data_IF_130956838705
#
_entry.id   IF_130956838705
#
_cell.length_a   1.000
_cell.length_b   1.000
_cell.length_c   1.000
_cell.angle_alpha   90.00
_cell.angle_beta   90.00
_cell.angle_gamma   90.00
#
_symmetry.space_group_name_H-M   'P 1'
#
loop_
_entity.id
_entity.type
_entity.pdbx_description
1 polymer ?
#
# COMPACT_ATOMS: atom_id res chain seq x y z
N UNK A 1 -33.03 2.00 61.38
CA UNK A 1 -32.31 1.46 63.05
C UNK A 1 -31.10 0.91 62.92
N UNK A 2 -30.89 1.15 63.71
CA UNK A 2 -29.37 0.46 63.54
C UNK A 2 -28.60 -0.45 63.94
N UNK A 3 -27.18 -1.22 63.22
CA UNK A 3 -26.43 -1.18 64.25
C UNK A 3 -24.62 -1.61 63.54
N UNK A 4 -24.11 -0.60 64.01
CA UNK A 4 -22.37 -0.65 64.25
C UNK A 4 -22.43 -1.99 65.57
N UNK A 5 -21.24 -2.34 65.23
CA UNK A 5 -20.14 -2.17 64.95
C UNK A 5 -19.25 -3.84 63.64
N UNK A 6 -18.06 -4.18 63.99
CA UNK A 6 -17.11 -4.43 64.95
C UNK A 6 -15.45 -4.87 64.37
N UNK A 7 -14.17 -4.51 64.64
CA UNK A 7 -12.94 -4.63 64.26
C UNK A 7 -12.35 -5.77 63.52
N UNK A 8 -11.38 -5.80 62.97
CA UNK A 8 -10.07 -6.82 62.56
C UNK A 8 -8.98 -6.33 62.66
N UNK A 9 -8.30 -5.83 63.33
CA UNK A 9 -6.97 -5.52 62.77
C UNK A 9 -5.79 -6.29 63.98
N UNK A 10 -5.03 -7.07 62.72
CA UNK A 10 -3.52 -8.14 63.43
C UNK A 10 -2.76 -7.44 63.02
N UNK A 11 -1.41 -6.80 64.11
CA UNK A 11 -0.42 -6.59 63.35
C UNK A 11 0.66 -8.11 63.88
N UNK A 12 1.29 -8.44 62.76
CA UNK A 12 2.72 -8.58 62.89
C UNK A 12 3.94 -8.06 61.94
N UNK A 13 5.10 -7.98 62.94
CA UNK A 13 6.34 -7.40 62.01
C UNK A 13 7.19 -8.00 61.58
N UNK A 14 8.47 -7.60 61.13
CA UNK A 14 9.65 -8.56 60.92
C UNK A 14 9.95 -8.47 59.55
N UNK A 15 11.06 -8.11 58.89
CA UNK A 15 11.30 -8.53 57.67
C UNK A 15 12.51 -7.54 56.95
N UNK A 16 13.15 -6.63 57.64
CA UNK A 16 13.68 -5.43 57.03
C UNK A 16 15.36 -6.55 56.63
N UNK A 17 15.25 -7.36 55.53
CA UNK A 17 16.57 -7.45 54.43
C UNK A 17 16.98 -6.89 53.90
N UNK A 18 18.14 -5.84 54.30
CA UNK A 18 18.88 -5.09 54.05
C UNK A 18 20.08 -5.54 52.98
N UNK A 19 19.15 -5.97 51.29
CA UNK A 19 19.55 -6.54 50.59
C UNK A 19 20.72 -5.73 49.46
N UNK A 20 21.98 -5.50 50.05
CA UNK A 20 22.72 -4.49 48.65
C UNK A 20 22.70 -4.99 47.16
N UNK A 21 21.92 -4.20 46.96
CA UNK A 21 21.90 -4.11 45.30
C UNK A 21 22.94 -3.02 44.73
N UNK A 22 24.11 -4.28 44.49
CA UNK A 22 25.57 -3.58 43.92
C UNK A 22 24.79 -3.19 42.47
N UNK A 23 25.23 -2.00 42.32
CA UNK A 23 24.00 -1.32 40.34
C UNK A 23 25.28 -1.14 40.08
N UNK A 24 26.06 -2.09 39.25
CA UNK A 24 26.61 -2.41 37.86
C UNK A 24 26.34 -1.18 37.17
N UNK A 25 26.57 -0.09 36.95
CA UNK A 25 26.43 0.68 35.60
C UNK A 25 27.23 0.17 34.63
N UNK A 26 26.70 -0.72 33.78
CA UNK A 26 26.85 -1.23 32.31
C UNK A 26 26.83 0.36 31.28
N UNK A 27 28.01 0.70 30.71
CA UNK A 27 27.41 2.13 30.43
C UNK A 27 27.06 1.26 29.12
N UNK A 28 25.95 2.14 29.21
CA UNK A 28 24.66 2.03 27.99
C UNK A 28 25.15 2.84 26.81
N UNK A 29 25.79 1.86 25.97
CA UNK A 29 26.41 3.19 24.66
C UNK A 29 24.91 3.15 24.04
N UNK A 30 25.38 4.68 23.71
CA UNK A 30 23.83 5.54 23.32
C UNK A 30 24.06 5.09 21.97
N UNK A 31 23.64 4.17 21.14
CA UNK A 31 23.63 3.26 19.99
C UNK A 31 22.64 4.63 19.16
N UNK A 32 23.64 5.49 18.21
CA UNK A 32 23.26 6.53 17.45
C UNK A 32 22.65 5.78 16.48
N UNK A 33 20.93 6.41 16.28
CA UNK A 33 20.05 6.06 14.92
C UNK A 33 20.91 5.84 13.63
N UNK A 34 20.91 4.44 13.56
CA UNK A 34 21.44 4.47 12.52
C UNK A 34 20.70 4.95 11.16
N UNK A 35 21.02 5.42 10.28
CA UNK A 35 20.82 5.27 8.68
C UNK A 35 19.80 4.53 8.49
N UNK A 36 18.40 4.65 8.37
CA UNK A 36 17.50 3.42 7.88
C UNK A 36 18.64 2.57 6.52
N UNK A 37 18.29 1.15 6.46
CA UNK A 37 19.01 0.68 5.56
C UNK A 37 18.39 0.80 4.11
N UNK A 38 19.47 1.26 3.30
CA UNK A 38 19.44 1.34 1.84
C UNK A 38 18.45 0.35 1.46
N UNK A 39 17.68 0.67 0.50
CA UNK A 39 15.99 -0.16 0.36
C UNK A 39 16.65 -1.11 -0.15
N UNK A 40 16.51 -3.03 -0.26
CA UNK A 40 17.06 -3.80 -0.54
C UNK A 40 16.75 -4.27 -1.87
N UNK A 41 17.53 -3.62 -3.05
CA UNK A 41 18.00 -4.24 -4.47
C UNK A 41 17.11 -5.38 -4.93
N UNK A 42 15.65 -5.96 -5.20
CA UNK A 42 15.83 -6.78 -5.59
C UNK A 42 16.71 -7.52 -6.95
N UNK A 43 17.10 -8.89 -6.62
CA UNK A 43 18.51 -8.97 -7.74
C UNK A 43 17.69 -9.61 -8.79
N UNK A 44 16.66 -9.46 -9.20
CA UNK A 44 15.71 -9.71 -10.55
C UNK A 44 15.63 -8.25 -10.67
N UNK A 45 15.90 -8.26 -12.31
CA UNK A 45 15.44 -7.08 -13.29
C UNK A 45 13.82 -7.16 -13.24
N UNK A 46 13.51 -5.66 -13.48
CA UNK A 46 11.62 -6.06 -14.02
C UNK A 46 11.52 -6.83 -15.38
N UNK A 47 12.49 -6.99 -16.10
CA UNK A 47 12.16 -7.72 -16.97
C UNK A 47 12.45 -9.32 -16.86
N UNK A 48 12.83 -9.73 -15.83
CA UNK A 48 12.95 -10.93 -14.80
C UNK A 48 11.56 -11.20 -14.46
N UNK A 49 11.39 -10.51 -13.76
CA UNK A 49 9.93 -10.85 -12.38
C UNK A 49 9.05 -10.64 -13.58
N UNK A 50 8.53 -9.99 -14.42
CA UNK A 50 7.49 -9.81 -15.58
C UNK A 50 7.70 -10.79 -16.47
N UNK A 51 8.12 -11.95 -16.43
CA UNK A 51 8.18 -13.46 -16.72
C UNK A 51 8.87 -14.11 -16.16
N UNK A 52 8.79 -14.19 -14.72
CA UNK A 52 8.47 -15.43 -14.33
C UNK A 52 7.81 -16.07 -12.84
N UNK A 53 7.41 -16.73 -12.35
CA UNK A 53 6.47 -17.71 -11.97
C UNK A 53 5.89 -16.83 -10.64
N UNK A 54 6.69 -15.94 -10.33
CA UNK A 54 6.12 -14.95 -9.50
C UNK A 54 5.57 -13.97 -9.54
N UNK A 55 5.30 -13.63 -10.92
CA UNK A 55 4.90 -12.56 -11.49
C UNK A 55 3.14 -12.07 -10.99
N UNK A 56 3.20 -11.09 -10.15
CA UNK A 56 1.84 -11.26 -9.32
C UNK A 56 0.99 -10.51 -9.89
N UNK A 57 0.97 -10.35 -11.50
CA UNK A 57 -0.05 -9.55 -12.28
C UNK A 57 -0.24 -10.66 -13.29
N UNK A 58 0.22 -12.01 -13.60
CA UNK A 58 -0.29 -12.91 -14.11
C UNK A 58 -1.11 -13.76 -13.31
N UNK A 59 -2.06 -13.38 -13.03
CA UNK A 59 -3.67 -14.26 -11.99
C UNK A 59 -4.09 -15.52 -12.68
N UNK A 60 -4.49 -15.81 -13.69
CA UNK A 60 -5.33 -16.79 -14.56
C UNK A 60 -4.01 -17.18 -15.39
N UNK A 61 -4.49 -18.78 -15.02
CA UNK A 61 -4.02 -19.70 -16.20
C UNK A 61 -4.02 -19.95 -17.09
N UNK A 62 -3.94 -21.12 -18.35
CA UNK A 62 -4.19 -21.48 -19.68
C UNK A 62 -5.63 -21.70 -19.42
N UNK A 63 -6.05 -22.47 -18.55
CA UNK A 63 -7.60 -23.07 -18.37
C UNK A 63 -8.68 -22.18 -18.12
N UNK A 64 -8.00 -20.94 -17.65
CA UNK A 64 -9.25 -19.84 -16.95
C UNK A 64 -8.96 -19.82 -15.45
N UNK A 65 -8.74 -20.68 -14.85
CA UNK A 65 -8.83 -20.45 -13.06
C UNK A 65 -7.80 -19.80 -12.48
N UNK A 66 -8.34 -18.53 -11.28
CA UNK A 66 -7.22 -17.99 -10.68
C UNK A 66 -6.72 -18.31 -10.18
N UNK A 67 -5.52 -17.65 -10.12
CA UNK A 67 -4.45 -18.47 -9.09
C UNK A 67 -4.18 -18.25 -7.72
N UNK A 68 -4.85 -18.25 -6.70
CA UNK A 68 -5.17 -17.67 -5.78
C UNK A 68 -3.59 -17.11 -4.61
N UNK A 69 -2.93 -18.28 -5.00
CA UNK A 69 -1.74 -18.09 -4.51
C UNK A 69 -0.87 -16.94 -4.54
N UNK A 70 -0.98 -16.35 -5.71
CA UNK A 70 -0.43 -15.07 -6.36
C UNK A 70 -0.85 -13.52 -5.46
N UNK A 71 -2.33 -13.83 -5.52
CA UNK A 71 -3.23 -12.41 -4.51
C UNK A 71 -2.13 -12.56 -3.30
N UNK A 72 -1.57 -13.62 -2.12
CA UNK A 72 -1.10 -13.67 -1.48
C UNK A 72 0.23 -12.57 -1.60
N UNK A 73 1.12 -12.42 -2.63
CA UNK A 73 1.96 -11.60 -2.78
C UNK A 73 1.89 -10.25 -2.18
N UNK A 74 0.48 -9.55 -2.84
CA UNK A 74 0.20 -8.37 -2.02
C UNK A 74 -0.27 -8.06 -1.11
N UNK A 75 -1.13 -9.27 -0.70
CA UNK A 75 -2.02 -9.18 0.15
C UNK A 75 -1.84 -10.23 1.56
N UNK A 76 -2.16 -9.78 2.89
CA UNK A 76 -2.17 -10.44 4.17
C UNK A 76 -2.71 -12.44 3.46
N UNK A 77 -3.65 -12.24 3.30
CA UNK A 77 -4.68 -13.23 2.82
C UNK A 77 -5.37 -13.00 1.48
N UNK A 78 -6.13 -14.12 1.08
CA UNK A 78 -6.29 -13.93 -0.34
C UNK A 78 -7.86 -13.46 -0.49
N UNK A 79 -8.18 -12.31 -1.02
CA UNK A 79 -9.18 -11.80 -1.10
C UNK A 79 -10.52 -12.40 -1.34
N UNK A 80 -11.77 -12.36 -0.96
CA UNK A 80 -13.15 -12.68 -1.40
C UNK A 80 -13.58 -11.58 -2.57
N UNK A 81 -13.18 -11.75 -3.85
CA UNK A 81 -14.12 -11.02 -4.93
C UNK A 81 -15.33 -10.80 -4.60
N UNK A 82 -16.14 -11.45 -4.42
CA UNK A 82 -17.54 -11.41 -4.32
C UNK A 82 -17.72 -10.54 -3.13
N UNK A 83 -17.26 -10.37 -1.89
CA UNK A 83 -17.57 -9.73 -0.74
C UNK A 83 -16.63 -8.01 -0.32
N UNK A 84 -15.48 -8.27 -1.20
CA UNK A 84 -14.46 -7.27 -0.77
C UNK A 84 -14.11 -6.55 -2.08
N UNK A 85 -15.04 -5.29 -1.85
CA UNK A 85 -14.91 -4.55 -3.31
C UNK A 85 -14.00 -3.31 -3.77
N UNK A 86 -13.21 -2.85 -2.60
CA UNK A 86 -12.33 -1.67 -2.59
C UNK A 86 -11.23 -1.50 -2.09
N UNK A 87 -10.53 -1.14 -2.24
CA UNK A 87 -9.24 -1.55 -1.09
C UNK A 87 -9.43 -0.93 0.43
N UNK A 88 -10.64 -0.80 0.56
CA UNK A 88 -10.77 -0.42 2.14
C UNK A 88 -11.31 -1.79 2.76
N UNK A 89 -11.72 -2.68 1.45
CA UNK A 89 -11.89 -4.18 2.40
C UNK A 89 -11.01 -5.44 2.47
N UNK A 90 -10.06 -4.64 1.43
CA UNK A 90 -8.83 -5.84 1.16
C UNK A 90 -7.37 -5.23 2.73
N UNK A 91 -6.81 -6.87 2.89
CA UNK A 91 -5.30 -6.33 3.65
C UNK A 91 -4.41 -6.51 2.97
N UNK A 92 -3.48 -5.32 3.09
CA UNK A 92 -1.98 -5.60 2.56
C UNK A 92 -1.07 -5.78 3.41
N UNK A 93 -0.47 -6.35 2.73
CA UNK A 93 1.60 -6.34 3.54
C UNK A 93 2.28 -5.59 4.11
N UNK A 94 1.66 -3.99 3.58
CA UNK A 94 2.40 -3.13 4.22
C UNK A 94 1.50 -2.18 4.62
N UNK A 95 1.89 -1.24 5.01
CA UNK A 95 1.08 -0.08 5.94
C UNK A 95 0.64 1.17 4.92
N UNK A 96 1.59 1.01 3.31
CA UNK A 96 1.66 2.37 2.84
C UNK A 96 1.21 1.35 1.65
N UNK A 97 -0.15 1.82 1.09
CA UNK A 97 -0.15 0.84 -0.26
C UNK A 97 0.89 0.90 -1.82
N UNK A 98 1.58 1.60 -1.63
CA UNK A 98 3.40 1.99 -2.32
C UNK A 98 3.77 1.03 -2.22
N UNK A 99 4.02 1.40 -1.23
CA UNK A 99 5.44 -0.37 -0.63
C UNK A 99 5.24 -0.86 -1.39
N UNK A 100 3.71 -2.10 -1.38
CA UNK A 100 3.69 -3.12 -2.27
C UNK A 100 4.20 -3.05 -3.70
N UNK A 101 3.90 -1.97 -4.04
CA UNK A 101 4.50 -1.92 -5.71
C UNK A 101 6.41 -1.90 -5.70
N UNK A 102 6.28 -1.08 -4.72
CA UNK A 102 7.84 -0.55 -4.63
C UNK A 102 9.14 -1.49 -3.97
N UNK A 103 8.65 -2.98 -3.29
CA UNK A 103 9.21 -4.05 -3.75
C UNK A 103 9.56 -4.56 -4.75
N UNK A 104 8.56 -4.08 -5.97
CA UNK A 104 9.24 -4.61 -7.58
C UNK A 104 9.40 -3.96 -8.61
N UNK A 105 8.96 -2.58 -8.19
CA UNK A 105 8.96 -1.53 -9.22
C UNK A 105 10.03 -0.33 -8.44
N UNK A 106 10.91 0.59 -9.26
CA UNK A 106 11.49 1.46 -8.69
C UNK A 106 10.29 2.60 -9.37
N UNK A 107 10.03 3.31 -8.05
CA UNK A 107 8.70 3.99 -7.61
C UNK A 107 10.24 5.73 -8.48
N UNK A 108 9.53 5.82 -9.24
CA UNK A 108 10.44 7.39 -9.79
C UNK A 108 8.97 8.36 -9.98
N UNK A 109 8.83 9.84 -9.59
CA UNK A 109 8.04 10.88 -9.63
C UNK A 109 7.30 10.80 -10.54
N UNK A 110 6.22 10.42 -10.85
CA UNK A 110 5.33 10.51 -11.91
C UNK A 110 3.63 10.55 -11.74
N UNK A 111 3.00 11.07 -13.06
CA UNK A 111 1.92 10.11 -13.63
C UNK A 111 2.92 9.60 -14.90
N UNK A 112 2.71 8.55 -15.21
CA UNK A 112 3.68 7.57 -16.31
C UNK A 112 4.93 7.31 -15.64
N UNK A 113 5.82 6.46 -15.64
CA UNK A 113 6.67 6.32 -15.00
C UNK A 113 8.18 6.22 -15.95
N UNK A 114 7.59 6.96 -17.16
CA UNK A 114 8.49 6.74 -18.14
C UNK A 114 8.78 8.37 -19.34
N UNK A 115 9.38 9.12 -18.35
CA UNK A 115 10.29 9.82 -18.61
C UNK A 115 11.78 9.04 -19.76
N UNK A 116 10.93 7.69 -20.69
CA UNK A 116 12.15 6.84 -21.05
C UNK A 116 12.66 7.58 -22.83
N UNK A 117 10.99 8.26 -23.26
CA UNK A 117 11.37 8.93 -24.51
C UNK A 117 12.23 9.92 -24.51
N UNK A 118 13.55 9.82 -25.44
CA UNK A 118 14.42 11.46 -25.11
C UNK A 118 14.11 12.76 -25.01
N UNK A 119 12.96 12.88 -25.68
CA UNK A 119 12.26 14.18 -26.06
C UNK A 119 11.88 14.48 -24.24
N UNK A 120 10.68 13.70 -23.67
CA UNK A 120 10.76 14.11 -22.22
C UNK A 120 12.03 14.77 -21.29
N UNK A 121 12.88 13.37 -21.10
CA UNK A 121 14.20 13.97 -20.48
C UNK A 121 14.68 14.82 -21.08
N UNK A 122 15.21 15.56 -22.36
CA UNK A 122 15.26 17.09 -22.74
C UNK A 122 14.99 17.64 -22.70
N UNK A 123 13.05 17.69 -22.19
CA UNK A 123 12.47 18.92 -22.33
C UNK A 123 12.43 19.89 -21.10
N UNK A 124 13.39 19.02 -20.09
CA UNK A 124 13.38 19.54 -18.52
C UNK A 124 12.18 19.49 -17.85
N UNK A 125 10.92 18.72 -18.14
CA UNK A 125 10.19 18.63 -17.41
C UNK A 125 10.27 17.71 -16.28
N UNK A 126 9.93 18.05 -15.33
CA UNK A 126 10.27 17.76 -14.03
C UNK A 126 8.80 17.02 -13.48
N UNK A 127 8.37 15.72 -13.29
CA UNK A 127 7.52 14.72 -13.69
C UNK A 127 6.85 14.81 -12.23
N UNK A 128 5.32 15.71 -11.32
CA UNK A 128 5.03 15.79 -10.42
C UNK A 128 4.89 14.76 -9.76
N UNK A 129 4.89 14.66 -8.29
CA UNK A 129 4.86 13.92 -7.74
C UNK A 129 3.77 13.89 -6.97
N UNK A 130 2.94 12.46 -7.78
CA UNK A 130 1.57 11.95 -7.12
C UNK A 130 1.16 11.39 -6.24
N UNK A 131 2.26 10.58 -5.19
CA UNK A 131 2.01 10.23 -4.27
C UNK A 131 1.48 10.85 -2.38
N UNK A 132 0.66 11.73 -3.13
CA UNK A 132 0.54 12.70 -2.41
C UNK A 132 -1.57 13.27 -1.91
N UNK A 133 -1.97 14.14 -1.16
CA UNK A 133 -3.44 14.08 -0.76
C UNK A 133 -3.82 14.93 -1.69
N UNK A 134 -5.19 14.13 -3.03
CA UNK A 134 -5.13 15.31 -4.23
C UNK A 134 -5.95 16.42 -3.50
N UNK A 135 -6.16 17.67 -4.52
CA UNK A 135 -7.23 18.97 -4.10
C UNK A 135 -8.79 18.66 -4.13
N UNK A 136 -9.34 19.44 -3.58
CA UNK A 136 -10.80 18.86 -3.84
C UNK A 136 -11.38 19.09 -5.10
N UNK A 137 -10.84 19.66 -6.15
CA UNK A 137 -11.06 19.81 -7.59
C UNK A 137 -10.39 18.66 -8.20
N UNK A 138 -9.54 17.89 -7.96
CA UNK A 138 -8.91 16.53 -8.45
C UNK A 138 -10.06 15.31 -8.03
N UNK A 139 -10.20 15.30 -6.65
CA UNK A 139 -11.39 14.01 -5.62
C UNK A 139 -12.89 14.59 -6.47
N UNK A 140 -13.59 15.42 -6.91
CA UNK A 140 -14.14 16.35 -7.67
C UNK A 140 -14.02 15.31 -9.02
N UNK A 141 -13.34 15.76 -9.80
CA UNK A 141 -12.60 14.48 -11.03
C UNK A 141 -12.68 13.33 -11.02
N UNK A 142 -12.16 12.83 -9.89
CA UNK A 142 -12.08 11.23 -10.06
C UNK A 142 -13.67 11.08 -9.93
N UNK A 143 -14.69 11.48 -9.15
CA UNK A 143 -15.96 11.13 -8.93
C UNK A 143 -16.59 11.41 -10.37
N UNK A 144 -16.56 12.37 -11.13
CA UNK A 144 -16.73 12.56 -12.21
C UNK A 144 -15.72 11.45 -13.19
N UNK A 145 -15.03 10.93 -13.04
CA UNK A 145 -14.47 9.71 -13.84
C UNK A 145 -14.99 8.06 -13.75
N UNK A 146 -15.42 7.91 -12.14
CA UNK A 146 -16.27 7.05 -12.13
C UNK A 146 -17.72 6.84 -12.47
N UNK A 147 -17.66 7.93 -12.59
CA UNK A 147 -19.59 8.28 -13.45
C UNK A 147 -19.82 8.10 -14.62
N UNK A 148 -18.99 9.05 -15.37
CA UNK A 148 -19.26 9.42 -16.86
C UNK A 148 -18.13 8.57 -17.54
N UNK A 149 -16.79 7.55 -16.70
CA UNK A 149 -16.28 7.01 -17.65
C UNK A 149 -16.11 5.44 -17.29
N UNK A 150 -16.74 5.34 -15.76
CA UNK A 150 -16.91 4.05 -14.95
C UNK A 150 -15.41 3.64 -14.26
N UNK A 151 -14.48 4.71 -14.59
CA UNK A 151 -13.06 4.17 -13.86
C UNK A 151 -13.23 4.66 -12.46
N UNK A 152 -12.77 3.45 -11.57
CA UNK A 152 -12.66 3.23 -10.24
C UNK A 152 -11.09 3.95 -10.09
N UNK A 153 -11.03 4.84 -9.42
CA UNK A 153 -9.59 5.69 -8.94
C UNK A 153 -9.81 5.45 -7.03
N UNK A 154 -8.92 4.04 -6.79
CA UNK A 154 -8.84 4.32 -5.38
C UNK A 154 -7.57 5.03 -4.69
N UNK A 155 -8.08 5.95 -3.52
CA UNK A 155 -7.29 6.35 -2.51
C UNK A 155 -6.71 5.65 -1.59
N UNK A 156 -5.59 5.98 -1.12
CA UNK A 156 -5.24 5.51 0.48
C UNK A 156 -6.44 4.99 1.21
N UNK A 157 -7.00 4.11 1.69
CA UNK A 157 -8.01 4.51 2.45
C UNK A 157 -7.61 4.82 3.81
N UNK A 158 -6.22 5.28 4.85
CA UNK A 158 -5.81 5.66 6.00
C UNK A 158 -5.73 7.21 6.03
N UNK A 159 -5.27 7.80 4.19
CA UNK A 159 -4.01 8.84 4.32
C UNK A 159 -4.92 9.92 3.36
N UNK A 160 -6.06 9.67 2.56
CA UNK A 160 -6.53 9.90 1.51
C UNK A 160 -5.21 10.39 0.47
N UNK A 161 -4.13 10.04 0.51
CA UNK A 161 -3.38 9.77 -0.83
C UNK A 161 -3.89 9.20 -2.00
N UNK A 162 -3.80 9.34 -3.08
CA UNK A 162 -3.00 9.04 -4.69
C UNK A 162 -2.16 7.78 -4.23
N UNK A 163 -2.06 6.71 -5.16
CA UNK A 163 -1.46 5.98 -4.86
C UNK A 163 -1.25 4.94 -6.20
N UNK A 164 0.18 3.71 -6.15
CA UNK A 164 0.23 3.17 -7.52
C UNK A 164 -1.72 2.76 -8.32
N UNK A 165 -1.94 2.11 -6.95
CA UNK A 165 -3.11 1.75 -7.44
C UNK A 165 -4.49 2.31 -7.71
N UNK A 166 -4.14 3.74 -8.06
CA UNK A 166 -4.90 4.96 -8.24
C UNK A 166 -5.01 4.75 -9.57
N UNK A 167 -4.18 5.14 -10.16
CA UNK A 167 -4.19 4.69 -11.59
C UNK A 167 -3.73 4.16 -12.51
N UNK A 168 -2.81 2.77 -11.78
CA UNK A 168 -2.93 1.42 -12.53
C UNK A 168 -3.83 0.32 -11.80
N UNK A 169 -4.18 -0.79 -12.42
CA UNK A 169 -5.29 -1.79 -12.16
C UNK A 169 -4.00 -2.95 -12.14
N UNK A 170 -3.44 -3.17 -10.91
CA UNK A 170 -2.39 -4.89 -10.44
C UNK A 170 -3.06 -5.99 -10.88
N UNK A 171 -4.36 -5.78 -11.53
CA UNK A 171 -4.91 -7.15 -11.81
C UNK A 171 -4.85 -7.43 -12.80
N UNK A 172 -4.97 -8.86 -13.14
CA UNK A 172 -5.13 -8.92 -14.84
C UNK A 172 -7.24 -9.41 -14.72
N UNK A 173 -7.25 -9.19 -16.50
CA UNK A 173 -8.40 -8.80 -16.75
C UNK A 173 -9.45 -10.16 -16.12
N UNK A 174 -10.60 -9.96 -15.52
CA UNK A 174 -11.40 -11.03 -15.00
C UNK A 174 -11.61 -11.79 -13.87
N UNK A 175 -10.24 -11.05 -12.93
CA UNK A 175 -9.83 -11.64 -11.49
C UNK A 175 -11.08 -10.83 -10.83
N UNK A 176 -11.36 -9.69 -11.31
CA UNK A 176 -11.98 -8.66 -10.83
C UNK A 176 -13.57 -8.46 -11.94
N UNK A 177 -14.53 -7.95 -11.33
CA UNK A 177 -15.53 -7.57 -12.20
C UNK A 177 -16.30 -6.12 -11.86
N UNK A 178 -16.53 -5.70 -13.36
CA UNK A 178 -17.20 -4.38 -13.43
C UNK A 178 -16.08 -3.46 -13.26
N UNK A 179 -16.67 -1.90 -12.59
CA UNK A 179 -15.48 -0.81 -12.51
C UNK A 179 -14.40 -0.86 -11.99
N UNK A 180 -14.02 -2.12 -11.15
CA UNK A 180 -12.46 -2.46 -10.80
C UNK A 180 -11.35 -3.65 -11.30
N UNK A 181 -12.49 -4.30 -13.07
CA UNK A 181 -11.80 -4.45 -13.11
C UNK A 181 -11.30 -3.85 -14.67
N UNK A 182 -11.65 -2.18 -14.76
CA UNK A 182 -11.50 -1.47 -15.80
C UNK A 182 -9.87 -0.70 -15.80
N UNK A 183 -9.02 -1.23 -17.11
CA UNK A 183 -7.73 -0.82 -17.38
C UNK A 183 -6.74 -2.15 -16.82
N UNK A 184 -7.59 -3.31 -16.69
CA UNK A 184 -6.87 -4.36 -16.91
C UNK A 184 -6.28 -4.28 -17.95
N UNK A 185 -5.29 -5.16 -18.28
CA UNK A 185 -4.44 -5.84 -19.38
C UNK A 185 -4.34 -4.58 -20.53
N UNK A 186 -4.66 -3.19 -19.89
CA UNK A 186 -4.05 -1.93 -20.82
C UNK A 186 -2.67 -1.64 -21.00
N UNK A 187 -2.45 -0.80 -21.58
CA UNK A 187 -1.45 -0.48 -21.04
C UNK A 187 -0.79 0.02 -20.00
N UNK A 188 0.34 -0.72 -19.56
CA UNK A 188 0.92 0.34 -17.97
C UNK A 188 -0.01 -0.56 -17.25
N UNK A 189 -1.36 -1.71 -17.85
CA UNK A 189 -1.87 -1.44 -16.79
C UNK A 189 -2.70 -0.60 -16.31
N UNK A 190 -2.90 0.51 -17.37
CA UNK A 190 -3.40 1.63 -16.73
C UNK A 190 -5.02 1.69 -16.58
N UNK A 191 -5.63 2.46 -15.28
CA UNK A 191 -7.20 2.31 -15.17
C UNK A 191 -7.86 3.13 -16.15
N UNK A 192 -7.93 3.67 -17.16
CA UNK A 192 -8.05 3.71 -18.68
C UNK A 192 -7.51 3.29 -19.59
N UNK A 193 -9.10 2.24 -19.96
CA UNK A 193 -8.64 1.07 -21.30
C UNK A 193 -8.24 1.87 -22.63
N UNK A 194 -8.99 3.41 -22.82
CA UNK A 194 -8.98 3.38 -24.17
C UNK A 194 -8.52 4.95 -24.41
N UNK A 195 -8.14 5.86 -23.13
CA UNK A 195 -8.11 7.10 -23.06
C UNK A 195 -7.24 7.82 -22.08
N UNK A 196 -6.54 9.15 -21.93
CA UNK A 196 -5.57 9.48 -21.37
C UNK A 196 -6.02 9.39 -19.44
N UNK A 197 -5.38 8.50 -18.92
CA UNK A 197 -5.77 8.24 -17.56
C UNK A 197 -5.67 9.86 -16.80
N UNK A 198 -4.52 10.85 -17.26
CA UNK A 198 -4.13 12.02 -16.74
C UNK A 198 -5.92 13.13 -16.67
N UNK A 199 -6.42 12.62 -17.69
CA UNK A 199 -7.88 13.72 -17.58
C UNK A 199 -8.90 12.93 -17.09
N UNK A 200 -8.38 11.66 -16.17
CA UNK A 200 -9.36 11.54 -14.87
C UNK A 200 -9.15 12.10 -13.92
N UNK A 201 -8.74 13.26 -13.80
CA UNK A 201 -7.85 14.04 -12.33
C UNK A 201 -7.67 15.73 -12.85
N UNK A 202 -7.65 15.43 -14.08
CA UNK A 202 -6.92 17.25 -14.63
C UNK A 202 -7.77 18.02 -15.87
N UNK A 203 -9.04 17.07 -15.90
CA UNK A 203 -9.74 17.66 -16.90
C UNK A 203 -10.08 19.50 -16.93
N UNK A 204 -9.63 19.79 -17.57
CA UNK A 204 -9.83 21.43 -18.08
C UNK A 204 -11.57 21.80 -18.25
#
# INVERSE_FOLDING_TARGET
MSKIVLTGRVITSFGVVLGLLVWIFTAGAVMAAGEPPAAATSSYTWHVMAKSIINPHEQINDEGDILWGKCLICHTNTPDVNLEKTIKDVSLRFEDPSEVCGRCHVLKPHPAGEATSAEVMMSGFVAPNHLVVPTKIIVSNMRFALKDMQTMLPLDPKTDKIICSTCHNPHERGVLFGRADFGADAVFRSRSATADICQSCHRK
#
